data_IF_765877975178
#
_entry.id   IF_765877975178
#
_cell.length_a   1.000
_cell.length_b   1.000
_cell.length_c   1.000
_cell.angle_alpha   90.00
_cell.angle_beta   90.00
_cell.angle_gamma   90.00
#
_symmetry.space_group_name_H-M   'P 1'
#
loop_
_entity.id
_entity.type
_entity.pdbx_description
1 polymer ?
#
# COMPACT_ATOMS: atom_id res chain seq x y z
N UNK A 1 23.41 3.64 14.07
CA UNK A 1 23.54 3.90 12.87
C UNK A 1 22.82 5.59 13.20
N UNK A 2 23.09 6.87 13.16
CA UNK A 2 22.98 8.03 12.71
C UNK A 2 21.44 8.65 12.89
N UNK A 3 21.10 8.19 12.05
CA UNK A 3 18.83 8.32 12.06
C UNK A 3 18.11 7.81 13.28
N UNK A 4 18.69 6.70 13.78
CA UNK A 4 17.62 6.21 15.01
C UNK A 4 17.79 7.35 16.58
N UNK A 5 18.84 8.01 16.58
CA UNK A 5 18.47 9.40 17.19
C UNK A 5 18.03 10.74 16.64
N UNK A 6 17.30 10.43 15.61
CA UNK A 6 16.16 11.73 15.33
C UNK A 6 15.08 11.35 15.72
N UNK A 7 14.06 12.53 15.36
CA UNK A 7 12.46 11.94 15.33
C UNK A 7 12.24 11.93 14.40
N UNK A 8 12.85 11.39 13.47
CA UNK A 8 12.52 10.93 12.32
C UNK A 8 11.42 10.00 11.99
N UNK A 9 12.31 8.32 12.93
CA UNK A 9 11.51 7.30 13.18
C UNK A 9 10.22 7.58 13.57
N UNK A 10 9.64 8.06 14.68
CA UNK A 10 8.20 8.45 15.52
C UNK A 10 7.68 9.22 14.26
N UNK A 11 8.18 10.36 13.51
CA UNK A 11 7.32 10.94 12.53
C UNK A 11 6.51 10.19 11.58
N UNK A 12 7.40 8.49 11.42
CA UNK A 12 7.62 8.17 9.93
C UNK A 12 6.69 6.85 10.42
N UNK A 13 6.33 6.35 11.66
CA UNK A 13 5.46 5.16 12.02
C UNK A 13 4.28 5.59 11.83
N UNK A 14 3.22 6.59 11.42
CA UNK A 14 1.66 6.73 11.08
C UNK A 14 1.58 6.81 9.40
N UNK A 15 2.65 7.04 9.00
CA UNK A 15 2.61 7.44 7.33
C UNK A 15 3.13 6.44 6.45
N UNK A 16 2.15 6.50 5.32
CA UNK A 16 2.58 5.37 3.91
C UNK A 16 3.83 5.69 3.29
N UNK A 17 4.48 5.28 2.74
CA UNK A 17 5.42 5.84 1.91
C UNK A 17 4.96 5.50 0.62
N UNK A 18 4.52 6.18 -0.54
CA UNK A 18 4.75 5.65 -1.91
C UNK A 18 5.52 6.18 -2.72
N UNK A 19 5.83 5.30 -3.95
CA UNK A 19 7.14 5.42 -4.45
C UNK A 19 6.63 5.17 -6.16
N UNK A 20 6.40 6.30 -7.23
CA UNK A 20 6.69 5.93 -8.72
C UNK A 20 7.99 5.62 -9.11
N UNK A 21 8.41 4.44 -9.62
CA UNK A 21 9.50 3.59 -10.12
C UNK A 21 9.04 3.53 -11.78
N UNK A 22 9.56 4.70 -12.45
CA UNK A 22 9.23 4.46 -14.06
C UNK A 22 10.53 3.75 -14.94
N UNK A 23 10.64 2.86 -15.44
CA UNK A 23 10.85 2.26 -16.47
C UNK A 23 11.32 2.47 -17.75
N UNK A 24 12.11 2.02 -18.18
CA UNK A 24 12.42 2.85 -19.41
C UNK A 24 11.15 2.70 -20.64
N UNK A 25 10.58 1.34 -21.02
CA UNK A 25 9.18 1.56 -21.97
C UNK A 25 8.68 2.58 -21.41
N UNK A 26 7.77 2.23 -20.35
CA UNK A 26 6.88 3.63 -19.62
C UNK A 26 7.80 5.05 -19.88
N UNK A 27 9.12 5.58 -19.89
CA UNK A 27 9.94 6.70 -20.07
C UNK A 27 9.96 7.24 -21.35
N UNK A 28 10.33 5.50 -22.57
CA UNK A 28 10.06 6.31 -23.62
C UNK A 28 8.56 6.31 -24.24
N UNK A 29 7.93 5.82 -24.00
CA UNK A 29 6.32 6.60 -24.27
C UNK A 29 5.91 7.76 -23.87
N UNK A 30 6.38 8.18 -22.52
CA UNK A 30 6.24 9.38 -21.94
C UNK A 30 7.15 10.54 -22.79
N UNK A 31 7.92 10.61 -23.10
CA UNK A 31 9.18 11.10 -23.86
C UNK A 31 10.27 11.73 -23.02
N UNK A 32 10.29 10.88 -22.00
CA UNK A 32 10.80 11.53 -20.16
C UNK A 32 11.97 10.64 -20.82
N UNK A 33 12.53 9.67 -21.93
CA UNK A 33 14.11 9.32 -21.58
C UNK A 33 14.91 10.36 -22.63
N UNK A 34 14.77 11.54 -22.46
CA UNK A 34 15.93 12.62 -22.94
C UNK A 34 15.72 13.99 -21.25
N UNK A 35 16.53 14.47 -21.08
CA UNK A 35 16.22 15.00 -19.91
C UNK A 35 16.06 16.54 -20.33
N UNK A 36 15.79 16.79 -22.21
CA UNK A 36 14.93 17.79 -22.51
C UNK A 36 13.15 17.83 -21.92
N UNK A 37 12.62 16.64 -22.23
CA UNK A 37 11.39 16.62 -21.56
C UNK A 37 10.94 16.78 -20.08
N UNK A 38 11.72 16.28 -19.18
CA UNK A 38 11.66 16.90 -18.20
C UNK A 38 11.84 18.31 -17.44
N UNK A 39 12.21 19.21 -18.48
CA UNK A 39 11.93 20.83 -18.22
C UNK A 39 10.44 21.20 -18.13
N UNK A 40 9.36 20.85 -19.20
CA UNK A 40 7.93 21.15 -19.26
C UNK A 40 7.02 20.33 -18.52
N UNK A 41 7.51 19.23 -17.61
CA UNK A 41 6.39 18.25 -17.23
C UNK A 41 6.38 18.93 -15.81
N UNK A 42 4.90 18.63 -15.34
CA UNK A 42 4.42 18.45 -14.06
C UNK A 42 4.55 17.13 -13.79
N UNK A 43 5.71 16.67 -12.77
CA UNK A 43 5.84 16.14 -12.06
C UNK A 43 4.54 15.47 -10.90
N UNK A 44 4.01 16.18 -10.20
CA UNK A 44 3.40 15.92 -9.51
C UNK A 44 1.80 15.51 -10.16
N UNK A 45 1.48 16.23 -11.49
CA UNK A 45 0.54 15.86 -12.09
C UNK A 45 0.19 14.14 -12.77
N UNK A 46 2.05 13.93 -13.27
CA UNK A 46 2.22 12.72 -13.65
C UNK A 46 2.44 11.69 -12.44
N UNK A 47 2.63 12.27 -11.30
CA UNK A 47 2.97 11.66 -9.75
C UNK A 47 1.29 10.73 -9.54
N UNK A 48 0.74 11.66 -9.54
CA UNK A 48 -0.94 11.50 -9.28
C UNK A 48 -1.56 10.40 -10.19
N UNK A 49 -1.56 10.76 -11.06
CA UNK A 49 -1.89 9.84 -12.48
C UNK A 49 -1.73 8.56 -12.21
N UNK A 50 -0.17 8.11 -11.44
CA UNK A 50 -0.02 6.84 -11.26
C UNK A 50 -0.14 6.50 -10.44
N UNK A 51 -0.43 7.33 -9.32
CA UNK A 51 -0.99 6.76 -7.73
C UNK A 51 -2.42 6.44 -8.25
N UNK A 52 -3.45 7.20 -8.64
CA UNK A 52 -4.91 6.94 -9.04
C UNK A 52 -5.12 5.73 -9.70
N UNK A 53 -3.89 5.06 -10.18
CA UNK A 53 -4.24 3.78 -11.07
C UNK A 53 -4.28 2.91 -9.51
N UNK A 54 -3.40 3.30 -8.55
CA UNK A 54 -3.32 1.94 -7.77
C UNK A 54 -4.89 2.08 -6.83
N UNK A 55 -5.36 0.44 -7.72
CA UNK A 55 -6.39 -0.46 -6.59
C UNK A 55 -5.98 -0.75 -5.38
N UNK A 56 -5.95 -0.13 -4.41
CA UNK A 56 -6.09 -1.11 -2.93
C UNK A 56 -6.85 -1.69 -2.77
N UNK A 57 -6.68 -3.23 -3.05
CA UNK A 57 -8.10 -4.42 -2.82
C UNK A 57 -8.32 -4.29 -1.90
N UNK A 58 -9.28 -4.08 -1.28
CA UNK A 58 -10.01 -3.76 0.25
C UNK A 58 -10.84 -5.29 0.23
N UNK A 59 -10.05 -6.14 1.16
CA UNK A 59 -10.81 -7.56 1.62
C UNK A 59 -12.02 -6.81 1.87
N UNK A 60 -13.32 -6.88 1.39
CA UNK A 60 -14.29 -6.91 2.58
C UNK A 60 -15.25 -7.88 3.13
N UNK A 61 -14.80 -8.13 4.36
CA UNK A 61 -15.71 -8.87 4.94
C UNK A 61 -17.06 -9.06 4.64
N UNK A 62 -17.60 -10.02 4.20
CA UNK A 62 -19.23 -10.21 3.55
C UNK A 62 -19.71 -11.12 4.23
N UNK A 63 -20.65 -10.53 5.16
CA UNK A 63 -21.77 -11.53 5.98
C UNK A 63 -22.32 -12.08 4.97
N UNK A 64 -22.31 -13.20 5.52
CA UNK A 64 -22.58 -14.74 5.02
C UNK A 64 -22.49 -15.61 3.81
N UNK A 65 -20.63 -15.00 3.28
CA UNK A 65 -20.07 -15.56 2.12
C UNK A 65 -19.54 -16.94 2.37
N UNK A 66 -19.78 -17.52 3.55
CA UNK A 66 -19.47 -19.16 4.17
C UNK A 66 -20.90 -19.42 3.18
N UNK A 67 -21.69 -19.44 3.32
CA UNK A 67 -23.36 -19.94 2.48
C UNK A 67 -22.95 -20.30 0.78
N UNK A 68 -22.57 -18.90 0.66
CA UNK A 68 -22.30 -18.70 -1.38
C UNK A 68 -21.33 -19.85 -1.62
N UNK A 69 -20.12 -20.00 -0.85
CA UNK A 69 -19.06 -20.35 -0.68
C UNK A 69 -19.63 -22.25 -1.31
N UNK A 70 -18.46 -22.44 -2.62
CA UNK A 70 -18.70 -24.13 -2.80
C UNK A 70 -18.38 -25.05 -1.85
N UNK A 71 -18.98 -25.96 -1.03
CA UNK A 71 -18.35 -26.69 -0.28
C UNK A 71 -16.72 -26.85 0.41
N UNK A 72 -16.48 -27.46 -0.78
CA UNK A 72 -14.85 -27.46 -0.75
C UNK A 72 -13.70 -26.24 -0.13
N UNK A 73 -14.46 -24.89 -0.91
CA UNK A 73 -13.88 -24.10 -0.03
C UNK A 73 -13.98 -22.91 1.21
N UNK A 74 -15.07 -23.90 1.88
CA UNK A 74 -15.38 -23.36 3.22
C UNK A 74 -14.45 -23.43 4.31
N UNK A 75 -13.52 -24.95 4.23
CA UNK A 75 -13.23 -24.87 5.51
C UNK A 75 -11.24 -24.14 5.22
N UNK A 76 -11.15 -23.89 3.99
CA UNK A 76 -9.70 -23.32 3.71
C UNK A 76 -10.59 -21.71 4.32
N UNK A 77 -11.49 -21.02 3.49
CA UNK A 77 -12.31 -19.84 3.84
C UNK A 77 -12.40 -19.73 5.86
N UNK A 78 -12.79 -20.33 6.01
CA UNK A 78 -12.79 -20.25 7.51
C UNK A 78 -11.51 -20.39 8.46
N UNK A 79 -10.59 -21.08 7.88
CA UNK A 79 -9.37 -21.47 8.58
C UNK A 79 -8.65 -20.02 8.39
N UNK A 80 -8.52 -19.09 7.13
CA UNK A 80 -7.98 -18.38 6.60
C UNK A 80 -8.76 -16.71 7.55
N UNK A 81 -10.20 -17.24 7.71
CA UNK A 81 -11.13 -15.89 8.13
C UNK A 81 -10.78 -16.04 9.71
N UNK A 82 -10.28 -17.27 10.41
CA UNK A 82 -9.68 -17.66 12.24
C UNK A 82 -7.97 -17.22 11.67
N UNK A 83 -7.53 -16.24 10.81
CA UNK A 83 -6.01 -15.65 11.18
C UNK A 83 -4.88 -16.73 11.12
N UNK A 84 -5.46 -18.29 10.56
CA UNK A 84 -4.70 -18.81 10.47
C UNK A 84 -4.38 -18.76 9.11
N UNK A 85 -3.01 -19.60 8.55
CA UNK A 85 -1.78 -19.29 7.52
C UNK A 85 -2.50 -20.92 6.25
N UNK A 86 -3.37 -20.71 5.52
CA UNK A 86 -3.73 -21.94 4.64
C UNK A 86 -2.43 -22.43 3.96
N UNK A 87 -1.30 -21.51 3.97
CA UNK A 87 -0.19 -22.05 3.12
C UNK A 87 0.75 -23.14 3.56
N UNK A 88 0.52 -23.00 5.12
CA UNK A 88 1.60 -23.59 6.21
C UNK A 88 0.17 -24.92 6.12
N UNK A 89 -0.50 -25.39 6.45
CA UNK A 89 -1.71 -25.79 6.83
C UNK A 89 -1.81 -26.77 5.62
N UNK A 90 -2.30 -26.31 3.63
CA UNK A 90 -2.39 -27.34 2.69
C UNK A 90 -1.01 -26.97 1.97
N UNK A 91 -1.50 -28.62 1.18
CA UNK A 91 -0.55 -29.13 0.33
C UNK A 91 -0.16 -27.67 -1.05
N UNK A 92 0.73 -27.11 -1.14
CA UNK A 92 0.99 -26.38 -2.24
C UNK A 92 0.31 -26.54 -3.33
N UNK A 93 0.09 -27.23 -3.82
CA UNK A 93 -1.54 -27.44 -4.84
C UNK A 93 -2.80 -27.11 -4.93
N UNK A 94 -3.50 -27.45 -3.69
CA UNK A 94 -4.23 -27.37 -3.03
C UNK A 94 -4.61 -25.98 -2.76
N UNK A 95 -3.35 -24.95 -1.75
CA UNK A 95 -3.33 -23.63 -2.01
C UNK A 95 -3.50 -22.58 -2.83
N UNK A 96 -2.66 -22.89 -4.21
CA UNK A 96 -3.11 -22.11 -5.14
C UNK A 96 -4.40 -22.37 -6.35
N UNK A 97 -4.80 -23.74 -6.09
CA UNK A 97 -6.51 -23.61 -6.71
C UNK A 97 -7.19 -23.20 -5.76
N UNK A 98 -7.16 -23.58 -4.61
CA UNK A 98 -8.53 -22.84 -3.54
C UNK A 98 -7.91 -20.82 -3.81
N UNK A 99 -6.94 -20.58 -3.99
CA UNK A 99 -6.87 -19.19 -3.60
C UNK A 99 -7.31 -18.87 -4.88
N UNK A 100 -7.15 -19.32 -6.23
CA UNK A 100 -7.65 -18.76 -7.19
C UNK A 100 -8.46 -18.95 -7.61
N UNK A 101 -9.57 -19.63 -7.13
CA UNK A 101 -10.98 -20.24 -6.45
C UNK A 101 -11.61 -19.26 -6.08
N UNK A 102 -11.71 -18.48 -4.74
CA UNK A 102 -11.05 -17.45 -3.49
C UNK A 102 -10.95 -15.96 -4.18
N UNK A 103 -10.15 -15.96 -5.42
CA UNK A 103 -9.93 -14.71 -5.71
C UNK A 103 -11.12 -14.11 -6.54
N UNK A 104 -12.01 -14.98 -7.20
CA UNK A 104 -13.62 -14.74 -7.37
C UNK A 104 -14.64 -14.57 -6.56
N UNK A 105 -14.42 -14.26 -5.46
CA UNK A 105 -15.02 -13.77 -4.80
C UNK A 105 -14.56 -12.64 -3.37
N UNK A 106 -13.61 -12.23 -3.97
CA UNK A 106 -12.48 -10.92 -3.71
C UNK A 106 -12.04 -11.25 -2.51
N UNK A 107 -11.32 -12.71 -2.28
CA UNK A 107 -10.61 -13.01 -1.42
C UNK A 107 -9.23 -13.58 -1.73
N UNK A 108 -8.09 -13.07 -1.37
CA UNK A 108 -6.81 -13.47 -1.32
C UNK A 108 -6.59 -14.24 0.24
N UNK A 109 -6.33 -15.29 0.17
CA UNK A 109 -5.65 -16.08 0.99
C UNK A 109 -4.28 -16.02 1.24
N UNK A 110 -3.44 -15.57 0.48
CA UNK A 110 -2.18 -15.29 0.71
C UNK A 110 -1.80 -13.81 1.39
N UNK A 111 -2.66 -13.12 1.52
CA UNK A 111 -2.83 -12.35 2.66
C UNK A 111 -3.68 -12.79 3.95
N UNK A 112 -2.70 -12.74 4.65
CA UNK A 112 -3.35 -12.91 6.11
C UNK A 112 -3.92 -12.07 6.73
N UNK A 113 -5.32 -12.65 6.84
CA UNK A 113 -6.45 -11.86 7.57
C UNK A 113 -5.52 -11.54 8.93
N UNK A 114 -5.91 -10.09 9.39
CA UNK A 114 -5.26 -9.77 10.43
C UNK A 114 -6.42 -9.96 11.23
N UNK A 115 -6.16 -10.64 12.16
CA UNK A 115 -7.41 -11.15 13.32
C UNK A 115 -6.75 -10.02 14.10
N UNK A 116 -7.85 -8.59 14.25
CA UNK A 116 -7.56 -7.81 15.04
C UNK A 116 -8.67 -9.00 16.47
N UNK A 117 -7.69 -9.17 17.54
CA UNK A 117 -7.79 -9.17 18.44
C UNK A 117 -8.71 -8.55 19.36
N UNK A 118 -9.92 -8.18 18.41
CA UNK A 118 -10.44 -6.98 19.25
C UNK A 118 -11.81 -8.16 20.51
N UNK A 119 -11.40 -7.96 21.65
CA UNK A 119 -12.32 -8.31 22.37
C UNK A 119 -14.00 -7.61 22.10
N UNK A 120 -14.88 -9.02 21.80
CA UNK A 120 -16.06 -8.87 21.07
C UNK A 120 -16.82 -7.93 21.83
N UNK A 121 -16.59 -6.86 22.97
CA UNK A 121 -17.51 -5.97 23.56
C UNK A 121 -16.83 -4.10 23.14
N UNK A 122 -16.38 -4.12 21.76
CA UNK A 122 -15.51 -2.93 21.35
C UNK A 122 -15.69 -2.48 20.22
N UNK A 123 -16.80 -1.92 19.71
CA UNK A 123 -17.18 -1.52 18.50
C UNK A 123 -15.80 -0.41 18.11
N UNK A 124 -14.80 -0.91 16.62
CA UNK A 124 -14.17 -0.46 16.04
C UNK A 124 -14.39 0.62 15.37
N UNK A 125 -14.35 1.90 16.37
CA UNK A 125 -13.79 2.97 15.53
C UNK A 125 -13.06 3.26 14.16
N UNK A 126 -13.95 2.30 13.31
CA UNK A 126 -12.75 2.61 12.33
C UNK A 126 -12.48 4.04 11.43
N UNK A 127 -11.25 4.87 12.14
CA UNK A 127 -10.98 5.97 11.74
C UNK A 127 -10.91 5.88 10.35
N UNK A 128 -11.24 6.67 9.20
CA UNK A 128 -11.30 6.35 7.71
C UNK A 128 -10.07 6.93 7.91
N UNK A 129 -8.55 6.52 7.20
CA UNK A 129 -7.12 7.21 6.84
C UNK A 129 -7.79 8.45 6.14
N UNK A 130 -7.51 8.82 6.17
CA UNK A 130 -7.52 9.96 5.14
C UNK A 130 -6.29 9.98 4.96
N UNK A 131 -6.13 9.45 3.29
CA UNK A 131 -4.84 10.34 2.74
C UNK A 131 -4.88 11.57 2.28
N UNK A 132 -4.12 12.40 3.41
CA UNK A 132 -3.84 13.44 3.08
C UNK A 132 -2.56 13.48 2.97
N UNK A 133 -1.57 14.48 1.56
CA UNK A 133 -0.34 14.40 1.30
C UNK A 133 0.40 14.75 2.41
N UNK A 134 1.30 14.14 2.97
CA UNK A 134 2.35 14.43 4.49
C UNK A 134 3.27 15.70 3.73
N UNK A 135 3.35 16.89 4.26
CA UNK A 135 4.24 18.08 3.92
C UNK A 135 5.41 17.57 4.34
N UNK A 136 6.32 18.46 4.58
CA UNK A 136 7.54 18.52 4.70
C UNK A 136 7.51 18.94 6.87
N UNK A 137 7.75 18.35 7.34
CA UNK A 137 7.62 18.56 9.27
C UNK A 137 9.05 20.04 9.34
N UNK A 138 7.97 20.82 9.94
CA UNK A 138 8.81 21.77 10.25
C UNK A 138 10.36 21.71 11.13
N UNK A 139 10.25 20.82 11.88
CA UNK A 139 11.67 20.23 12.60
C UNK A 139 13.05 20.03 11.82
N UNK A 140 12.45 19.78 10.35
CA UNK A 140 13.25 18.91 9.22
C UNK A 140 13.98 19.60 9.02
N UNK A 141 13.35 21.77 8.60
CA UNK A 141 13.92 22.70 8.03
C UNK A 141 15.86 22.91 8.80
N UNK A 142 16.37 22.93 7.81
CA UNK A 142 17.61 23.21 8.15
C UNK A 142 18.41 22.05 9.38
N UNK A 143 18.13 20.64 9.14
CA UNK A 143 18.85 20.20 9.34
C UNK A 143 19.32 19.11 8.15
N UNK A 144 20.46 18.16 8.27
CA UNK A 144 21.37 17.81 7.11
C UNK A 144 19.81 16.60 7.09
N UNK A 145 18.71 16.40 7.67
CA UNK A 145 17.56 15.77 6.64
C UNK A 145 17.12 15.91 5.36
N UNK A 146 16.96 16.75 5.64
CA UNK A 146 16.19 17.77 4.74
C UNK A 146 17.47 18.20 3.42
N UNK A 147 17.47 17.92 2.14
CA UNK A 147 17.96 18.52 1.42
C UNK A 147 17.07 20.14 0.54
N UNK A 148 17.20 21.46 0.33
CA UNK A 148 17.21 22.13 -0.17
C UNK A 148 17.96 22.14 -0.86
N UNK A 149 17.53 22.49 -2.57
CA UNK A 149 18.17 22.77 -3.64
C UNK A 149 18.57 24.36 -3.53
N UNK A 150 19.79 24.54 -3.56
CA UNK A 150 19.76 25.98 -3.57
C UNK A 150 18.95 26.60 -4.90
N UNK A 151 18.12 27.80 -4.28
CA UNK A 151 17.45 28.27 -5.09
C UNK A 151 18.46 29.11 -6.39
N UNK A 152 18.74 28.90 -7.60
CA UNK A 152 19.34 29.52 -8.53
C UNK A 152 18.52 30.47 -8.67
N UNK A 153 19.54 31.64 -8.09
CA UNK A 153 18.99 33.31 -8.04
C UNK A 153 18.07 33.05 -9.64
N UNK A 154 17.11 34.09 -9.61
CA UNK A 154 15.94 34.52 -10.41
C UNK A 154 17.09 35.78 -11.05
N UNK A 155 18.00 35.91 -12.15
CA UNK A 155 18.58 36.86 -12.37
C UNK A 155 17.51 37.64 -13.12
N UNK A 156 17.40 38.98 -12.19
CA UNK A 156 16.36 40.21 -12.73
C UNK A 156 17.02 40.16 -14.09
#
# INVERSE_FOLDING_TARGET
APLALTSLPDFANNKLRAELTLRTKELSKLGLNVGTGWFNIDMWELYSEYLGRVEMSEQKERDNLVLELPSHLRSTYLLWKEGHSPKTILPKRTFYRHRKDLLAFSIDISVPNPKDKMNDNVIPLRRVIEMRPCGIPEWAFGTDLLFEPRKLSSQK
#
